data_IF_720436245039
#
_entry.id   IF_720436245039
#
_cell.length_a   1.000
_cell.length_b   1.000
_cell.length_c   1.000
_cell.angle_alpha   90.00
_cell.angle_beta   90.00
_cell.angle_gamma   90.00
#
_symmetry.space_group_name_H-M   'P 1'
#
loop_
_entity.id
_entity.type
_entity.pdbx_description
1 polymer ?
#
# COMPACT_ATOMS: atom_id res chain seq x y z
N UNK A 1 8.19 97.38 -9.19
CA UNK A 1 6.78 98.23 -8.15
C UNK A 1 5.53 97.09 -7.78
N UNK A 2 5.38 96.37 -7.21
CA UNK A 2 4.28 96.13 -6.60
C UNK A 2 4.51 94.36 -5.86
N UNK A 3 4.34 94.13 -5.00
CA UNK A 3 4.50 93.18 -3.80
C UNK A 3 2.76 92.46 -4.00
N UNK A 4 3.00 91.06 -4.02
CA UNK A 4 1.90 90.16 -4.37
C UNK A 4 1.92 89.78 -3.23
N UNK A 5 1.24 89.42 -1.62
CA UNK A 5 1.39 88.41 -0.47
C UNK A 5 0.75 87.25 -1.08
N UNK A 6 1.33 86.15 -0.96
CA UNK A 6 0.97 84.84 -0.46
C UNK A 6 0.41 84.72 0.78
N UNK A 7 -0.87 84.14 0.38
CA UNK A 7 -2.29 83.10 2.18
C UNK A 7 -1.73 82.08 1.95
N UNK A 8 -0.44 81.20 2.70
CA UNK A 8 -0.61 80.04 2.93
C UNK A 8 -2.06 79.44 3.53
N UNK A 9 -2.56 78.63 2.73
CA UNK A 9 -3.47 77.18 3.74
C UNK A 9 -2.63 76.11 3.66
N UNK A 10 -2.96 75.70 5.24
CA UNK A 10 -2.77 74.76 6.05
C UNK A 10 -3.71 73.49 5.79
N UNK A 11 -3.21 72.23 5.23
CA UNK A 11 -4.43 71.47 4.63
C UNK A 11 -3.78 70.20 5.93
N UNK A 12 -4.61 70.46 6.65
CA UNK A 12 -4.49 69.34 7.78
C UNK A 12 -4.85 67.76 7.10
N UNK A 13 -3.88 66.88 7.16
CA UNK A 13 -4.11 65.89 6.58
C UNK A 13 -4.58 65.10 7.86
N UNK A 14 -5.37 64.11 8.22
CA UNK A 14 -6.19 63.18 9.26
C UNK A 14 -5.99 61.79 8.18
N UNK A 15 -5.05 61.21 8.91
CA UNK A 15 -4.49 59.75 8.82
C UNK A 15 -5.28 59.29 8.99
N UNK A 16 -6.72 58.26 8.54
CA UNK A 16 -7.32 57.32 9.33
C UNK A 16 -6.75 55.85 9.39
N UNK A 17 -6.26 55.71 10.56
CA UNK A 17 -5.54 54.01 10.85
C UNK A 17 -6.83 52.84 10.55
N UNK A 18 -7.02 52.16 9.16
CA UNK A 18 -7.96 51.18 9.16
C UNK A 18 -7.39 49.73 9.65
N UNK A 19 -7.42 49.21 10.85
CA UNK A 19 -7.07 48.30 11.57
C UNK A 19 -7.68 46.97 10.34
N UNK A 20 -7.02 46.80 9.75
CA UNK A 20 -7.89 44.88 8.99
C UNK A 20 -7.32 43.74 10.58
N UNK A 21 -8.63 43.83 11.21
CA UNK A 21 -8.47 42.20 11.94
C UNK A 21 -8.74 41.41 10.70
N UNK A 22 -7.52 40.68 10.26
CA UNK A 22 -7.62 39.71 9.86
C UNK A 22 -7.94 38.25 10.36
N UNK A 23 -9.15 38.11 10.55
CA UNK A 23 -9.50 36.43 11.32
C UNK A 23 -8.40 35.24 10.14
N UNK A 24 -7.55 35.11 10.97
CA UNK A 24 -7.11 33.46 10.20
C UNK A 24 -7.80 32.49 11.10
N UNK A 25 -8.30 32.48 9.70
CA UNK A 25 -9.29 30.65 10.07
C UNK A 25 -7.90 29.86 9.69
N UNK A 26 -8.03 29.42 10.90
CA UNK A 26 -7.12 27.70 11.02
C UNK A 26 -8.13 26.91 10.18
N UNK A 27 -7.55 26.49 8.92
CA UNK A 27 -7.91 25.13 8.19
C UNK A 27 -7.59 23.81 9.15
N UNK A 28 -7.80 22.90 9.94
CA UNK A 28 -7.70 21.86 10.29
C UNK A 28 -7.43 21.02 9.28
N UNK A 29 -5.44 20.75 9.70
CA UNK A 29 -4.81 20.10 9.18
C UNK A 29 -5.29 18.79 9.49
N UNK A 30 -5.45 18.14 8.72
CA UNK A 30 -6.14 16.66 9.07
C UNK A 30 -4.94 15.57 8.82
N UNK A 31 -3.79 15.79 10.23
CA UNK A 31 -2.65 14.92 9.92
C UNK A 31 -3.01 13.66 9.92
N UNK A 32 -2.71 13.42 8.24
CA UNK A 32 -3.16 12.09 8.28
C UNK A 32 -2.07 11.24 8.93
N UNK A 33 -2.50 10.45 9.69
CA UNK A 33 -1.99 9.68 11.12
C UNK A 33 -1.18 8.49 10.44
N UNK A 34 -0.43 8.62 9.67
CA UNK A 34 0.49 7.82 9.13
C UNK A 34 0.76 6.29 9.67
N UNK A 35 1.11 5.18 9.19
CA UNK A 35 1.03 3.82 9.81
C UNK A 35 2.42 4.32 10.60
N UNK A 36 2.25 3.54 12.12
CA UNK A 36 2.96 3.58 13.23
C UNK A 36 3.42 2.39 13.56
N UNK A 37 4.65 2.12 14.12
CA UNK A 37 4.85 0.74 14.79
C UNK A 37 3.62 0.49 15.61
N UNK A 38 3.57 -1.33 15.86
CA UNK A 38 2.17 -1.29 17.24
C UNK A 38 2.56 -1.02 18.34
N UNK A 39 2.14 -0.81 18.97
CA UNK A 39 2.06 -1.30 20.47
C UNK A 39 1.92 -2.27 21.30
N UNK A 40 3.22 -2.49 22.34
CA UNK A 40 3.24 -3.69 23.20
C UNK A 40 1.77 -4.67 23.32
N UNK A 41 1.13 -3.87 23.37
CA UNK A 41 -0.74 -4.36 23.96
C UNK A 41 -1.14 -4.95 22.56
N UNK A 42 -0.91 -4.51 21.63
CA UNK A 42 -2.07 -4.77 20.22
C UNK A 42 -0.35 -5.87 19.45
N UNK A 43 0.18 -6.13 19.89
CA UNK A 43 1.44 -7.24 19.26
C UNK A 43 0.93 -8.01 20.14
N UNK A 44 1.07 -8.20 21.32
CA UNK A 44 0.54 -9.48 22.66
C UNK A 44 -0.79 -9.68 22.46
N UNK A 45 -1.99 -9.36 21.85
CA UNK A 45 -2.95 -9.40 21.68
C UNK A 45 -3.19 -10.26 20.37
N UNK A 46 -2.59 -9.89 19.17
CA UNK A 46 -2.44 -10.77 18.24
C UNK A 46 -2.22 -11.97 18.15
N UNK A 47 -0.42 -11.95 19.25
CA UNK A 47 0.19 -13.03 18.75
C UNK A 47 -0.29 -14.10 19.62
N UNK A 48 -1.18 -13.86 20.61
CA UNK A 48 -1.90 -14.99 21.56
C UNK A 48 -3.18 -15.35 21.12
N UNK A 49 -3.75 -14.82 19.99
CA UNK A 49 -5.06 -15.49 19.29
C UNK A 49 -4.33 -16.92 18.43
N UNK A 50 -5.19 -17.65 18.82
CA UNK A 50 -4.83 -19.27 17.87
C UNK A 50 -6.17 -18.56 16.52
N UNK A 51 -5.26 -18.98 15.38
CA UNK A 51 -6.24 -18.69 14.14
C UNK A 51 -6.22 -20.11 13.70
N UNK A 52 -8.00 -20.02 13.67
CA UNK A 52 -8.33 -21.74 13.11
C UNK A 52 -8.66 -20.69 11.27
N UNK A 53 -8.22 -21.82 10.37
CA UNK A 53 -8.15 -21.75 9.02
C UNK A 53 -7.23 -20.70 8.61
N UNK A 54 -6.05 -20.43 9.18
CA UNK A 54 -5.21 -20.01 8.36
C UNK A 54 -4.96 -20.64 6.96
N UNK A 55 -4.45 -20.26 5.75
CA UNK A 55 -4.12 -20.58 4.91
C UNK A 55 -2.46 -21.98 5.07
N UNK A 56 -2.71 -22.67 5.08
CA UNK A 56 -1.61 -23.67 5.16
C UNK A 56 -1.67 -24.36 7.01
N UNK A 57 -2.46 -24.75 7.61
CA UNK A 57 -2.78 -24.74 8.87
C UNK A 57 -3.50 -24.46 10.29
N UNK A 58 -3.76 -24.91 11.23
CA UNK A 58 -3.88 -23.92 12.23
C UNK A 58 -2.87 -23.23 13.02
N UNK A 59 -3.09 -21.85 13.22
CA UNK A 59 -1.67 -20.90 13.76
C UNK A 59 -2.20 -21.41 15.37
N UNK A 60 -1.23 -21.83 16.43
CA UNK A 60 -1.44 -21.73 17.56
C UNK A 60 -0.95 -20.00 17.97
N UNK A 61 -0.98 -19.82 19.20
CA UNK A 61 -0.56 -18.48 19.46
C UNK A 61 0.90 -18.44 19.86
N UNK A 62 1.21 -17.22 19.09
CA UNK A 62 2.63 -16.90 18.80
C UNK A 62 3.56 -16.23 19.86
N UNK A 63 4.97 -16.52 20.03
CA UNK A 63 5.79 -15.82 21.02
C UNK A 63 5.72 -14.39 20.19
N UNK A 64 4.92 -13.30 21.62
CA UNK A 64 4.87 -12.02 20.68
C UNK A 64 6.43 -11.14 20.57
N UNK A 65 7.51 -11.63 20.96
CA UNK A 65 8.63 -10.95 20.83
C UNK A 65 9.54 -11.94 19.58
N UNK A 66 9.00 -12.81 18.93
CA UNK A 66 9.07 -13.36 17.15
C UNK A 66 8.86 -12.00 16.56
N UNK A 67 8.32 -11.25 16.32
CA UNK A 67 7.45 -9.96 15.41
C UNK A 67 8.95 -9.44 15.09
N UNK A 68 8.72 -9.60 13.32
CA UNK A 68 10.06 -9.29 12.64
C UNK A 68 9.67 -7.96 11.57
N UNK A 69 8.47 -7.97 11.42
CA UNK A 69 7.81 -6.46 11.25
C UNK A 69 5.96 -6.60 11.50
N UNK A 70 6.08 -5.05 11.68
CA UNK A 70 5.05 -4.69 12.43
C UNK A 70 4.69 -3.33 11.74
N UNK A 71 3.10 -3.21 11.90
CA UNK A 71 2.84 -1.68 11.18
C UNK A 71 1.37 -1.61 11.88
N UNK A 72 0.72 -0.49 12.48
CA UNK A 72 -0.34 -0.31 12.97
C UNK A 72 -1.55 0.68 12.66
N UNK A 73 -2.65 1.24 12.66
CA UNK A 73 -3.35 2.29 12.08
C UNK A 73 -4.44 2.56 12.35
N UNK A 74 -5.26 3.38 13.12
CA UNK A 74 -6.51 3.60 13.23
C UNK A 74 -7.36 3.47 11.97
N UNK A 75 -8.23 2.89 12.26
CA UNK A 75 -9.17 2.62 10.90
C UNK A 75 -9.84 4.14 10.26
N UNK A 76 -9.75 4.75 9.29
CA UNK A 76 -10.06 6.38 9.64
C UNK A 76 -11.36 6.45 8.98
N UNK A 77 -12.30 4.89 9.04
CA UNK A 77 -14.03 5.05 8.76
C UNK A 77 -14.46 4.37 10.02
N UNK A 78 -13.87 3.98 11.11
CA UNK A 78 -14.64 3.46 12.60
C UNK A 78 -13.50 3.59 12.84
N UNK A 79 -13.81 4.71 13.99
CA UNK A 79 -12.25 5.10 15.27
C UNK A 79 -12.38 4.17 16.30
N UNK A 80 -13.75 3.52 16.17
CA UNK A 80 -13.75 2.23 17.39
C UNK A 80 -12.37 0.83 16.52
N UNK A 81 -11.93 0.76 15.91
CA UNK A 81 -11.28 0.12 15.18
C UNK A 81 -9.97 0.41 15.01
N UNK A 82 -8.80 -0.22 15.02
CA UNK A 82 -7.33 -0.45 14.88
C UNK A 82 -7.11 -1.41 13.79
N UNK A 83 -6.49 -1.66 12.92
CA UNK A 83 -6.04 -2.03 12.37
C UNK A 83 -4.47 -2.16 12.55
N UNK A 84 -4.11 -4.31 12.23
CA UNK A 84 -2.30 -4.25 12.85
C UNK A 84 -2.25 -5.34 11.68
N UNK A 85 -1.13 -5.18 11.43
CA UNK A 85 -0.12 -6.33 10.14
C UNK A 85 0.96 -6.60 11.20
N UNK A 86 1.02 -7.66 11.25
CA UNK A 86 2.04 -8.15 12.11
C UNK A 86 2.64 -9.73 11.19
N UNK A 87 3.95 -9.38 11.02
CA UNK A 87 4.83 -11.33 10.68
C UNK A 87 5.56 -11.23 11.77
N UNK A 88 5.43 -12.99 12.49
CA UNK A 88 6.02 -13.62 13.25
C UNK A 88 7.06 -14.71 12.90
N UNK A 89 8.08 -14.13 13.19
CA UNK A 89 9.26 -15.66 12.62
C UNK A 89 8.83 -17.05 13.22
N UNK A 90 8.83 -17.92 12.38
CA UNK A 90 8.82 -19.60 13.27
C UNK A 90 9.69 -19.83 13.99
N UNK A 91 9.83 -21.21 14.66
CA UNK A 91 10.80 -21.87 15.30
C UNK A 91 11.98 -22.06 14.58
N UNK A 92 11.83 -22.49 13.13
CA UNK A 92 13.00 -22.91 12.32
C UNK A 92 13.44 -21.43 11.59
N UNK A 93 14.75 -22.06 11.54
CA UNK A 93 15.46 -21.12 10.12
C UNK A 93 15.89 -22.37 9.56
N UNK A 94 16.19 -21.83 8.12
CA UNK A 94 17.19 -22.45 7.19
C UNK A 94 18.32 -22.19 7.39
N UNK A 95 19.32 -23.35 6.86
CA UNK A 95 20.52 -23.64 6.99
C UNK A 95 21.40 -22.54 6.28
N UNK A 96 20.54 -21.65 5.60
CA UNK A 96 20.63 -20.24 4.53
C UNK A 96 20.31 -19.35 5.24
N UNK A 97 19.66 -19.36 6.68
CA UNK A 97 19.00 -18.16 7.50
C UNK A 97 17.96 -17.54 7.47
N UNK A 98 17.55 -18.17 6.13
CA UNK A 98 15.60 -17.98 5.59
C UNK A 98 14.86 -18.31 6.87
N UNK A 99 13.86 -17.61 7.31
CA UNK A 99 13.30 -17.86 7.80
C UNK A 99 11.32 -18.34 7.73
N UNK A 100 11.13 -19.19 8.76
CA UNK A 100 9.47 -19.67 8.27
C UNK A 100 8.95 -18.29 8.97
N UNK A 101 7.89 -17.64 8.47
CA UNK A 101 7.38 -16.62 8.82
C UNK A 101 5.37 -17.00 8.78
N UNK A 102 4.78 -15.93 9.57
CA UNK A 102 3.02 -16.10 9.99
C UNK A 102 3.21 -14.67 9.90
N UNK A 103 2.22 -14.18 9.01
CA UNK A 103 1.70 -13.04 8.32
C UNK A 103 0.25 -13.07 9.28
N UNK A 104 0.30 -12.31 10.04
CA UNK A 104 -1.04 -11.88 10.97
C UNK A 104 -1.69 -10.81 10.93
N UNK A 105 -2.82 -10.48 10.22
CA UNK A 105 -3.46 -9.12 9.74
C UNK A 105 -4.93 -8.97 11.01
N UNK A 106 -4.84 -8.10 11.92
CA UNK A 106 -5.86 -8.10 12.61
C UNK A 106 -7.06 -6.45 12.53
N UNK A 107 -7.96 -6.64 13.23
CA UNK A 107 -9.12 -5.63 13.20
C UNK A 107 -8.63 -5.65 14.81
N UNK A 108 -8.32 -4.78 15.83
CA UNK A 108 -8.62 -4.46 17.38
C UNK A 108 -9.65 -3.42 17.48
N UNK A 109 -10.62 -3.78 18.44
CA UNK A 109 -11.38 -2.68 19.58
C UNK A 109 -10.59 -1.89 19.88
N UNK A 110 -10.70 -0.37 19.40
CA UNK A 110 -9.60 0.62 20.02
C UNK A 110 -9.75 0.52 21.62
N UNK A 111 -10.50 0.52 21.67
CA UNK A 111 -11.12 1.02 23.32
C UNK A 111 -10.70 -0.10 24.26
N UNK A 112 -10.57 -1.64 23.97
CA UNK A 112 -10.10 -2.92 24.60
C UNK A 112 -8.94 -3.49 24.47
N UNK A 113 -8.39 -3.26 23.26
CA UNK A 113 -7.39 -3.77 22.47
C UNK A 113 -7.19 -5.05 22.15
N UNK A 114 -8.89 -5.94 22.24
CA UNK A 114 -9.18 -7.17 21.84
C UNK A 114 -9.20 -7.15 20.78
N UNK A 115 -8.53 -8.33 19.72
CA UNK A 115 -9.13 -9.22 18.73
C UNK A 115 -10.20 -9.28 18.13
N UNK A 116 -10.72 -8.71 16.93
CA UNK A 116 -12.20 -8.67 16.99
C UNK A 116 -12.46 -9.23 15.40
N UNK A 117 -11.01 -9.26 14.41
CA UNK A 117 -11.03 -9.96 13.58
C UNK A 117 -9.91 -10.64 13.07
N UNK A 118 -9.51 -11.65 12.42
CA UNK A 118 -8.35 -12.09 12.74
C UNK A 118 -8.21 -12.94 11.04
N UNK A 119 -7.16 -12.39 10.20
CA UNK A 119 -6.60 -13.43 8.84
C UNK A 119 -4.72 -13.88 9.44
N UNK A 120 -4.76 -14.79 9.10
CA UNK A 120 -3.34 -15.50 9.37
C UNK A 120 -2.90 -16.08 8.09
N UNK A 121 -2.00 -16.23 7.58
CA UNK A 121 -1.09 -16.61 6.23
C UNK A 121 0.53 -17.22 6.60
N UNK A 122 0.42 -18.60 6.48
CA UNK A 122 2.15 -18.97 6.83
C UNK A 122 2.64 -18.26 5.20
N UNK A 123 4.16 -18.31 5.32
CA UNK A 123 4.84 -17.13 4.72
C UNK A 123 6.36 -18.03 4.85
N UNK A 124 7.24 -18.22 3.29
CA UNK A 124 8.73 -18.61 4.08
C UNK A 124 9.50 -17.57 3.20
N UNK A 125 10.22 -17.16 3.76
CA UNK A 125 11.30 -16.34 3.37
C UNK A 125 12.24 -16.74 1.97
N UNK A 126 13.09 -16.60 1.56
CA UNK A 126 14.11 -17.09 0.35
C UNK A 126 14.68 -15.77 -0.70
N UNK A 127 15.37 -16.33 -1.64
CA UNK A 127 15.98 -15.70 -2.46
C UNK A 127 15.28 -14.27 -2.43
N UNK A 128 13.68 -13.90 -2.63
CA UNK A 128 12.68 -13.02 -3.54
C UNK A 128 12.25 -12.76 -2.59
N UNK A 129 11.83 -13.12 -1.14
CA UNK A 129 11.17 -12.75 -0.18
C UNK A 129 11.80 -12.53 1.12
N UNK A 130 12.52 -11.48 1.68
CA UNK A 130 13.06 -11.13 2.84
C UNK A 130 11.96 -10.00 3.27
N UNK A 131 11.67 -10.41 4.78
CA UNK A 131 10.63 -8.82 5.56
C UNK A 131 11.94 -8.16 6.54
N UNK A 132 11.83 -7.07 6.50
CA UNK A 132 12.36 -5.82 7.65
C UNK A 132 11.66 -5.34 8.25
N UNK A 133 11.74 -4.71 9.25
CA UNK A 133 11.38 -4.12 10.43
C UNK A 133 9.89 -3.05 9.39
N UNK A 134 10.27 -2.32 8.56
CA UNK A 134 9.41 -1.61 7.40
C UNK A 134 8.69 -2.31 6.31
N UNK A 135 8.51 -3.81 5.93
CA UNK A 135 8.29 -4.38 4.90
C UNK A 135 7.06 -4.39 5.12
N UNK A 136 5.95 -4.16 6.18
CA UNK A 136 4.80 -4.23 6.01
C UNK A 136 3.78 -2.84 6.01
N UNK A 137 2.97 -2.50 4.92
CA UNK A 137 1.84 -1.14 5.16
C UNK A 137 0.21 -1.66 5.01
N UNK A 138 -0.36 -0.92 5.55
CA UNK A 138 -2.21 -0.90 5.89
C UNK A 138 -2.46 -0.16 4.78
N UNK A 139 -3.24 -0.45 3.98
CA UNK A 139 -3.56 0.36 2.56
C UNK A 139 -5.44 0.65 2.98
N UNK A 140 -5.27 2.05 3.33
CA UNK A 140 -6.75 1.73 4.09
C UNK A 140 -7.29 3.16 2.50
N UNK A 141 -7.29 2.72 1.64
CA UNK A 141 -7.89 3.44 0.27
C UNK A 141 -9.92 3.24 0.54
N UNK A 142 -10.26 3.77 -0.33
CA UNK A 142 -12.29 3.47 0.07
C UNK A 142 -11.98 2.31 -0.81
N UNK A 143 -11.84 1.15 -0.51
CA UNK A 143 -12.48 0.03 -1.63
C UNK A 143 -13.38 -0.61 -0.54
N UNK A 144 -14.95 0.53 -1.21
CA UNK A 144 -16.23 0.46 -1.26
C UNK A 144 -16.96 -1.32 -1.82
N UNK A 145 -16.91 -2.22 -1.22
CA UNK A 145 -16.95 -2.86 -2.28
C UNK A 145 -18.58 -3.24 -2.66
N UNK A 146 -19.50 -2.86 -1.16
CA UNK A 146 -21.02 -2.76 -1.24
C UNK A 146 -20.92 -2.09 -0.19
N UNK A 147 -22.55 -2.06 0.05
CA UNK A 147 -23.28 -0.86 1.34
C UNK A 147 -23.08 -1.72 2.92
N UNK A 148 -22.17 -0.94 2.84
CA UNK A 148 -21.81 -1.37 4.54
C UNK A 148 -20.44 -2.43 4.67
N UNK A 149 -20.33 -2.91 3.81
CA UNK A 149 -18.79 -3.52 3.36
C UNK A 149 -17.99 -2.93 2.61
N UNK A 150 -16.95 -2.53 3.74
CA UNK A 150 -15.66 -1.81 2.89
C UNK A 150 -14.12 -3.14 3.45
N UNK A 151 -13.47 -2.77 2.08
CA UNK A 151 -11.89 -3.75 2.43
C UNK A 151 -10.84 -2.57 2.88
N UNK A 152 -9.85 -3.29 3.06
CA UNK A 152 -8.49 -2.75 3.38
C UNK A 152 -7.77 -3.62 3.09
N UNK A 153 -6.61 -3.08 3.04
CA UNK A 153 -4.99 -3.94 2.79
C UNK A 153 -4.00 -4.01 3.02
N UNK A 154 -3.60 -5.13 2.98
CA UNK A 154 -2.03 -5.25 3.56
C UNK A 154 -1.09 -5.19 2.49
N UNK A 155 -0.26 -4.57 2.78
CA UNK A 155 0.86 -4.77 1.34
C UNK A 155 2.30 -5.40 1.67
N UNK A 156 2.90 -6.00 1.46
CA UNK A 156 3.96 -6.87 1.96
C UNK A 156 5.14 -6.84 0.61
N UNK A 157 6.07 -5.73 1.41
CA UNK A 157 7.05 -5.20 0.33
C UNK A 157 8.56 -6.16 1.04
N UNK A 158 9.35 -6.77 -0.62
CA UNK A 158 10.07 -7.52 -0.06
C UNK A 158 11.58 -6.57 0.14
N UNK A 159 13.22 -6.82 0.57
CA UNK A 159 14.23 -6.61 0.78
C UNK A 159 15.41 -7.33 0.32
N UNK A 160 14.65 -8.60 -0.04
CA UNK A 160 15.58 -9.67 -0.72
C UNK A 160 16.09 -8.54 -1.73
N UNK A 161 17.62 -9.31 -2.20
CA UNK A 161 18.35 -8.51 -2.90
C UNK A 161 17.54 -9.17 -4.62
N UNK A 162 17.21 -10.43 -4.77
CA UNK A 162 16.77 -11.19 -5.90
C UNK A 162 17.89 -12.06 -6.32
N UNK A 163 17.25 -12.48 -8.07
CA UNK A 163 18.44 -12.61 -8.51
C UNK A 163 19.29 -11.45 -9.24
N UNK A 164 20.64 -11.66 -9.36
CA UNK A 164 21.23 -10.53 -10.09
C UNK A 164 20.96 -9.88 -11.40
N UNK A 165 20.62 -11.11 -12.38
CA UNK A 165 19.94 -11.09 -14.24
C UNK A 165 19.08 -11.52 -13.84
N UNK A 166 17.95 -11.51 -13.13
CA UNK A 166 16.12 -11.47 -13.42
C UNK A 166 15.74 -11.26 -14.72
N UNK A 167 15.06 -12.24 -15.01
CA UNK A 167 14.08 -11.97 -16.41
C UNK A 167 12.63 -11.27 -15.87
N UNK A 168 12.17 -11.20 -14.90
CA UNK A 168 11.17 -10.70 -14.13
C UNK A 168 11.07 -10.86 -12.79
N UNK A 169 10.77 -9.43 -12.31
CA UNK A 169 10.54 -9.59 -10.53
C UNK A 169 9.21 -9.14 -9.99
N UNK A 170 8.69 -8.90 -9.10
CA UNK A 170 7.38 -8.97 -8.60
C UNK A 170 7.51 -8.55 -6.85
N UNK A 171 6.84 -7.20 -6.93
CA UNK A 171 7.00 -6.86 -5.28
C UNK A 171 5.54 -6.04 -4.74
N UNK A 172 5.69 -5.34 -3.74
CA UNK A 172 4.79 -4.58 -2.97
C UNK A 172 3.17 -6.07 -3.16
N UNK A 173 3.10 -6.83 -2.74
CA UNK A 173 2.19 -7.94 -2.70
C UNK A 173 1.00 -7.27 -1.93
N UNK A 174 -0.11 -7.45 -2.40
CA UNK A 174 -1.13 -6.32 -1.79
C UNK A 174 -2.73 -7.66 -1.77
N UNK A 175 -2.59 -7.39 -0.54
CA UNK A 175 -3.73 -8.55 0.14
C UNK A 175 -4.92 -7.25 0.51
N UNK A 176 -6.08 -7.82 -0.70
CA UNK A 176 -7.40 -7.21 0.37
C UNK A 176 -8.13 -7.94 0.96
N UNK A 177 -8.78 -7.53 1.82
CA UNK A 177 -9.27 -7.66 3.19
C UNK A 177 -10.52 -7.59 3.41
N UNK A 178 -11.99 -8.45 3.59
CA UNK A 178 -13.50 -7.88 4.17
C UNK A 178 -13.33 -8.38 5.25
N UNK A 179 -14.08 -8.34 6.05
CA UNK A 179 -14.05 -8.56 7.31
C UNK A 179 -15.62 -9.81 7.31
N UNK A 180 -15.66 -10.56 7.97
CA UNK A 180 -16.68 -11.40 7.66
C UNK A 180 -16.92 -12.43 9.22
N UNK A 181 -17.39 -11.75 10.29
CA UNK A 181 -17.53 -11.88 11.20
C UNK A 181 -16.69 -11.33 12.50
N UNK A 182 -15.85 -13.13 12.86
CA UNK A 182 -14.45 -12.45 13.47
C UNK A 182 -12.99 -12.95 12.44
N UNK A 183 -14.18 -13.20 11.13
CA UNK A 183 -12.54 -13.36 10.08
C UNK A 183 -12.22 -12.64 9.51
N UNK A 184 -11.38 -12.22 8.64
CA UNK A 184 -10.28 -11.36 7.76
C UNK A 184 -10.69 -12.36 6.62
N UNK A 185 -11.76 -12.12 5.29
CA UNK A 185 -11.10 -12.98 4.34
C UNK A 185 -10.33 -12.45 3.05
N UNK A 186 -9.41 -12.76 2.14
CA UNK A 186 -8.90 -12.28 1.20
C UNK A 186 -9.62 -12.72 0.20
N UNK A 187 -9.93 -11.37 -0.55
CA UNK A 187 -10.81 -11.08 -1.40
C UNK A 187 -10.05 -10.76 -3.02
N UNK A 188 -8.74 -10.27 -3.03
CA UNK A 188 -7.82 -10.30 -3.83
C UNK A 188 -6.38 -10.17 -3.34
N UNK A 189 -5.48 -10.66 -4.03
CA UNK A 189 -4.25 -10.92 -4.40
C UNK A 189 -3.20 -10.49 -5.51
N UNK A 190 -2.48 -9.23 -5.48
CA UNK A 190 -2.04 -8.48 -6.22
C UNK A 190 -0.95 -8.02 -6.14
N UNK A 191 0.10 -8.22 -6.95
CA UNK A 191 1.69 -7.55 -6.81
C UNK A 191 1.26 -5.61 -7.24
N UNK A 192 1.95 -4.91 -6.66
CA UNK A 192 1.61 -3.67 -6.85
C UNK A 192 2.45 -2.94 -8.17
N UNK A 193 4.06 -3.66 -7.80
CA UNK A 193 5.39 -3.27 -8.83
C UNK A 193 5.45 -4.69 -9.60
N UNK A 194 6.16 -4.23 -10.65
CA UNK A 194 6.13 -5.72 -11.84
C UNK A 194 7.27 -5.03 -12.59
N UNK A 195 8.19 -5.99 -12.39
CA UNK A 195 9.37 -5.76 -13.64
C UNK A 195 9.58 -6.83 -14.65
N UNK A 196 10.35 -6.78 -15.62
CA UNK A 196 10.71 -7.53 -17.01
C UNK A 196 11.48 -7.18 -17.45
N UNK A 197 12.44 -8.05 -18.22
CA UNK A 197 13.25 -7.89 -19.83
C UNK A 197 12.41 -8.10 -20.45
N UNK A 198 12.62 -7.53 -21.43
CA UNK A 198 11.60 -7.34 -22.58
C UNK A 198 12.43 -8.10 -23.83
N UNK A 199 14.08 -7.49 -23.78
CA UNK A 199 14.88 -7.71 -24.97
C UNK A 199 16.02 -7.30 -24.22
N UNK A 200 17.41 -8.44 -25.12
CA UNK A 200 18.94 -7.85 -24.82
C UNK A 200 18.50 -9.22 -23.18
N UNK A 201 20.33 -8.82 -22.85
CA UNK A 201 20.01 -9.57 -21.52
C UNK A 201 20.91 -8.52 -20.52
N UNK A 202 20.53 -8.36 -19.61
CA UNK A 202 20.36 -7.40 -18.20
C UNK A 202 21.91 -8.05 -17.79
N UNK A 203 22.50 -8.43 -17.78
CA UNK A 203 23.57 -8.96 -17.25
C UNK A 203 25.34 -8.96 -18.22
N UNK A 204 24.66 -8.67 -19.51
CA UNK A 204 25.49 -8.99 -20.94
C UNK A 204 25.05 -8.19 -21.83
N UNK A 205 24.52 -6.55 -21.53
CA UNK A 205 24.10 -6.21 -22.85
C UNK A 205 24.65 -5.33 -23.77
N UNK A 206 25.91 -4.46 -23.47
CA UNK A 206 27.05 -4.23 -23.95
C UNK A 206 26.25 -2.95 -25.10
N UNK A 207 26.85 -3.00 -26.55
CA UNK A 207 26.41 -2.78 -27.82
C UNK A 207 24.69 -3.21 -28.21
N UNK A 208 24.54 -4.45 -27.50
CA UNK A 208 23.21 -4.78 -28.45
C UNK A 208 22.12 -4.46 -27.51
N UNK A 209 22.29 -3.68 -26.31
CA UNK A 209 21.22 -3.15 -25.40
C UNK A 209 20.34 -3.96 -25.08
N UNK A 210 19.64 -2.90 -23.62
CA UNK A 210 18.90 -4.04 -22.97
C UNK A 210 17.51 -3.43 -23.07
N UNK A 211 16.31 -3.68 -23.22
CA UNK A 211 15.03 -2.98 -23.51
C UNK A 211 14.05 -3.67 -21.87
N UNK A 212 14.11 -2.75 -20.99
CA UNK A 212 13.52 -3.28 -19.69
C UNK A 212 11.84 -3.32 -19.68
N UNK A 213 10.75 -3.32 -18.67
CA UNK A 213 9.77 -2.56 -18.44
C UNK A 213 9.44 -2.93 -16.68
N UNK A 214 8.98 -1.90 -16.19
CA UNK A 214 8.44 -1.81 -15.28
C UNK A 214 7.06 -1.19 -15.16
N UNK A 215 6.15 -1.56 -14.17
CA UNK A 215 4.75 -1.76 -14.16
C UNK A 215 4.25 -1.23 -12.62
N UNK A 216 3.61 -0.08 -12.08
CA UNK A 216 3.11 0.15 -11.28
C UNK A 216 1.80 0.14 -11.45
N UNK A 217 1.15 -0.59 -10.33
CA UNK A 217 -0.39 -0.45 -10.38
C UNK A 217 -1.15 0.24 -9.04
N UNK A 218 -2.24 0.41 -9.64
CA UNK A 218 -3.14 0.64 -8.16
C UNK A 218 -4.46 0.51 -8.85
N UNK A 219 -5.25 0.81 -7.74
CA UNK A 219 -6.82 0.07 -7.34
C UNK A 219 -7.49 1.37 -7.63
N UNK A 220 -9.01 1.21 -8.09
CA UNK A 220 -9.70 2.08 -7.91
C UNK A 220 -11.27 1.31 -8.25
N UNK A 221 -12.45 1.40 -7.20
CA UNK A 221 -13.39 1.29 -7.56
C UNK A 221 -14.38 1.28 -8.84
N UNK A 222 -14.79 0.67 -9.47
CA UNK A 222 -15.59 0.55 -10.71
C UNK A 222 -17.19 0.47 -9.87
N UNK A 223 -18.14 1.20 -11.13
CA UNK A 223 -19.69 1.03 -10.43
C UNK A 223 -20.29 -0.04 -10.68
N UNK A 224 -20.04 -1.08 -11.63
CA UNK A 224 -20.79 -2.43 -12.21
C UNK A 224 -20.78 -3.40 -10.56
N UNK A 225 -21.75 -4.06 -10.55
CA UNK A 225 -21.69 -4.93 -9.44
C UNK A 225 -21.68 -6.37 -9.85
N UNK A 226 -21.46 -7.29 -9.63
CA UNK A 226 -21.17 -8.79 -9.63
C UNK A 226 -20.69 -9.62 -8.43
N UNK A 227 -21.81 -10.83 -8.68
CA UNK A 227 -21.93 -11.23 -7.13
C UNK A 227 -22.13 -10.21 -5.90
N UNK A 228 -22.73 -9.10 -6.12
CA UNK A 228 -23.07 -8.70 -4.72
C UNK A 228 -21.82 -7.43 -4.28
N UNK A 229 -21.03 -7.27 -4.82
CA UNK A 229 -19.43 -6.61 -4.96
C UNK A 229 -19.27 -5.65 -5.92
N UNK A 230 -19.00 -4.94 -6.02
CA UNK A 230 -18.94 -3.35 -6.91
C UNK A 230 -17.13 -4.24 -7.77
N UNK A 231 -17.27 -3.52 -9.18
CA UNK A 231 -15.96 -4.04 -9.77
C UNK A 231 -14.51 -3.99 -9.31
N UNK A 232 -13.44 -4.43 -9.60
CA UNK A 232 -12.45 -3.16 -9.20
C UNK A 232 -11.49 -3.03 -10.45
N UNK A 233 -11.29 -1.70 -10.60
CA UNK A 233 -10.59 -1.60 -12.40
C UNK A 233 -9.02 -1.49 -11.46
N UNK A 234 -7.38 -2.02 -12.29
CA UNK A 234 -6.32 -1.98 -12.02
C UNK A 234 -6.25 -1.22 -12.87
N UNK A 235 -5.36 -0.18 -13.17
CA UNK A 235 -4.91 0.65 -13.62
C UNK A 235 -2.92 0.52 -13.44
N UNK A 236 -2.23 0.27 -14.39
CA UNK A 236 -0.84 -0.25 -14.59
C UNK A 236 -0.45 1.11 -15.33
N UNK A 237 0.75 1.65 -14.36
CA UNK A 237 1.61 2.93 -15.43
C UNK A 237 2.65 1.83 -15.41
N UNK A 238 3.04 1.72 -17.36
CA UNK A 238 3.98 0.85 -17.56
C UNK A 238 5.65 1.82 -18.28
N UNK A 239 6.56 2.06 -17.37
CA UNK A 239 7.29 2.50 -18.06
C UNK A 239 8.90 1.33 -18.85
N UNK A 240 8.95 1.65 -20.23
CA UNK A 240 9.12 0.78 -20.74
C UNK A 240 11.08 1.75 -21.25
N UNK A 241 12.26 1.55 -20.64
CA UNK A 241 13.38 1.76 -20.43
C UNK A 241 14.43 1.03 -21.54
N UNK A 242 15.41 1.50 -22.38
CA UNK A 242 16.38 1.45 -23.31
C UNK A 242 17.45 1.90 -22.72
N UNK A 243 18.32 1.03 -22.24
CA UNK A 243 19.72 1.13 -22.18
C UNK A 243 20.79 0.68 -23.68
N UNK A 244 21.44 1.13 -23.66
CA UNK A 244 22.27 0.87 -24.91
C UNK A 244 24.09 1.68 -24.50
N UNK A 245 24.88 0.73 -24.74
CA UNK A 245 26.26 1.17 -24.18
C UNK A 245 26.86 2.54 -25.05
N UNK A 246 27.11 3.40 -24.30
CA UNK A 246 27.64 4.99 -25.05
C UNK A 246 26.23 5.76 -25.74
N UNK A 247 25.13 5.52 -25.25
CA UNK A 247 24.48 6.20 -25.36
C UNK A 247 23.41 6.74 -24.50
N UNK A 248 22.56 7.71 -24.47
CA UNK A 248 21.61 8.11 -22.98
C UNK A 248 20.43 7.11 -23.01
N UNK A 249 20.07 7.15 -21.91
CA UNK A 249 18.84 5.97 -21.81
C UNK A 249 17.49 6.62 -21.76
N UNK A 250 16.57 6.15 -22.70
CA UNK A 250 15.43 6.17 -23.14
C UNK A 250 14.23 5.93 -22.55
N UNK A 251 12.96 6.31 -22.25
CA UNK A 251 12.40 5.78 -21.42
C UNK A 251 10.94 6.71 -22.28
N UNK A 252 9.87 5.42 -22.82
CA UNK A 252 8.20 5.65 -22.77
C UNK A 252 7.80 4.83 -21.88
N UNK A 253 6.28 5.80 -21.32
CA UNK A 253 5.48 5.36 -20.52
C UNK A 253 4.40 5.11 -21.46
N UNK A 254 3.54 3.90 -20.92
CA UNK A 254 1.82 3.75 -21.16
C UNK A 254 1.40 3.27 -20.12
N UNK A 255 -0.28 3.57 -20.11
CA UNK A 255 -1.17 3.36 -19.70
C UNK A 255 -2.12 1.70 -19.86
N UNK A 256 -2.03 1.24 -19.00
CA UNK A 256 -2.94 0.20 -19.06
C UNK A 256 -3.89 -0.21 -17.98
N UNK A 257 -5.10 -0.94 -18.33
CA UNK A 257 -6.48 -0.91 -17.75
C UNK A 257 -6.46 -2.35 -17.48
N UNK A 258 -7.04 -3.01 -16.60
CA UNK A 258 -7.68 -4.07 -16.50
C UNK A 258 -8.94 -4.49 -15.03
N UNK A 259 -10.38 -4.95 -15.90
CA UNK A 259 -11.00 -4.32 -14.92
C UNK A 259 -11.28 -6.01 -14.00
N UNK A 260 -11.55 -6.34 -13.10
CA UNK A 260 -11.53 -7.14 -11.96
C UNK A 260 -13.18 -7.53 -11.46
N UNK A 261 -13.40 -8.96 -11.70
CA UNK A 261 -14.89 -9.00 -11.27
C UNK A 261 -14.76 -9.96 -10.01
N UNK A 262 -15.94 -9.46 -9.25
CA UNK A 262 -16.04 -10.51 -8.15
C UNK A 262 -16.68 -11.49 -8.51
N UNK A 263 -16.64 -13.16 -8.25
CA UNK A 263 -17.29 -14.55 -8.63
C UNK A 263 -18.07 -14.72 -7.51
N UNK A 264 -17.98 -14.44 -6.40
CA UNK A 264 -18.71 -14.82 -5.01
C UNK A 264 -17.35 -15.07 -4.24
N UNK A 265 -16.31 -15.67 -4.34
CA UNK A 265 -15.14 -16.00 -3.39
C UNK A 265 -14.21 -14.89 -3.68
N UNK A 266 -13.87 -14.18 -4.89
CA UNK A 266 -12.34 -13.64 -4.90
C UNK A 266 -12.67 -12.83 -6.23
N UNK A 267 -11.96 -11.61 -6.64
CA UNK A 267 -11.91 -10.78 -7.92
C UNK A 267 -10.87 -11.53 -8.66
N UNK A 268 -11.39 -11.61 -9.84
CA UNK A 268 -10.91 -12.59 -11.01
C UNK A 268 -10.73 -11.52 -12.38
N UNK A 269 -9.84 -11.57 -13.58
CA UNK A 269 -9.89 -10.66 -14.40
C UNK A 269 -11.23 -11.10 -15.27
N UNK A 270 -11.72 -10.11 -15.84
CA UNK A 270 -13.33 -9.99 -16.91
C UNK A 270 -12.74 -10.71 -17.89
N UNK A 271 -11.34 -10.40 -18.63
CA UNK A 271 -10.87 -11.04 -20.13
C UNK A 271 -9.63 -11.37 -19.67
N UNK A 272 -8.71 -12.40 -19.92
CA UNK A 272 -7.13 -13.14 -20.24
C UNK A 272 -6.93 -11.88 -21.12
N UNK A 273 -6.05 -11.29 -20.40
CA UNK A 273 -5.57 -9.46 -21.72
C UNK A 273 -4.23 -10.70 -22.54
N UNK A 274 -4.92 -10.62 -23.65
CA UNK A 274 -3.67 -11.00 -24.57
C UNK A 274 -2.72 -10.71 -24.57
N UNK A 275 -2.21 -9.51 -24.05
CA UNK A 275 -1.32 -8.62 -24.60
C UNK A 275 -0.51 -8.42 -23.12
N UNK A 276 -0.07 -9.39 -22.56
CA UNK A 276 1.04 -9.30 -21.01
C UNK A 276 0.32 -8.39 -20.44
N UNK A 277 -0.47 -8.37 -19.79
CA UNK A 277 -0.95 -7.55 -18.91
C UNK A 277 0.52 -7.07 -17.88
N UNK A 278 0.34 -6.31 -16.93
CA UNK A 278 1.42 -6.23 -16.03
C UNK A 278 1.73 -7.41 -15.93
N UNK A 279 3.06 -8.41 -16.96
CA UNK A 279 4.09 -8.99 -16.59
C UNK A 279 3.89 -10.28 -16.15
N UNK A 280 2.44 -11.08 -16.22
CA UNK A 280 2.43 -12.42 -15.73
C UNK A 280 0.50 -12.65 -16.64
N UNK A 281 0.32 -13.86 -16.58
CA UNK A 281 -0.81 -14.26 -16.52
C UNK A 281 -1.97 -14.56 -15.63
#
# INVERSE_FOLDING_TARGET
MHLGRRSGLAVRSASVLMVLSGTLAACPVFAQTGATACDVQSVAAVAAVAASGVVGGAAAAVPAERAVAQTCKPWPYDPSIRLAAIAFAGDATTPAGERDLELRVAMLDAGSGKVVALYAQAMGEDASLELAADSLRLDTARYDLAKGVRAFGVVVHSVARGASCPDFDSDDALTLLVREGRRLRPVLQQNLTVWRQVQGELCNWGKAGVVTERGTLTLSMDTPVHAGYADIALTANVVTSTTVEGAQDTERTRRQRQVLRYNGMRYVPVSRSTDSWPFGN
#
